data_IF_104253064400
#
_entry.id   IF_104253064400
#
_cell.length_a   1.000
_cell.length_b   1.000
_cell.length_c   1.000
_cell.angle_alpha   90.00
_cell.angle_beta   90.00
_cell.angle_gamma   90.00
#
_symmetry.space_group_name_H-M   'P 1'
#
loop_
_entity.id
_entity.type
_entity.pdbx_description
1 polymer ?
#
# COMPACT_ATOMS: atom_id res chain seq x y z
N UNK A 1 -45.69 68.28 -28.64
CA UNK A 1 -45.44 67.14 -28.69
C UNK A 1 -44.95 66.13 -27.00
N UNK A 2 -46.01 65.71 -26.72
CA UNK A 2 -45.71 65.47 -25.44
C UNK A 2 -45.93 63.76 -25.65
N UNK A 3 -44.92 63.73 -23.99
CA UNK A 3 -45.17 62.03 -23.69
C UNK A 3 -44.98 60.91 -24.33
N UNK A 4 -45.59 60.74 -25.46
CA UNK A 4 -45.64 59.21 -26.79
C UNK A 4 -43.86 59.11 -27.28
N UNK A 5 -43.06 60.18 -27.16
CA UNK A 5 -41.99 60.25 -27.73
C UNK A 5 -40.85 59.99 -26.75
N UNK A 6 -41.26 60.22 -25.50
CA UNK A 6 -40.27 59.81 -24.02
C UNK A 6 -40.62 58.88 -23.80
N UNK A 7 -41.72 58.14 -23.91
CA UNK A 7 -42.36 56.88 -23.23
C UNK A 7 -41.56 55.45 -24.66
N UNK A 8 -41.46 55.95 -26.15
CA UNK A 8 -40.90 55.35 -27.09
C UNK A 8 -38.80 55.22 -26.91
N UNK A 9 -38.26 56.80 -26.53
CA UNK A 9 -37.14 56.58 -26.03
C UNK A 9 -36.50 55.77 -24.93
N UNK A 10 -37.41 55.60 -23.79
CA UNK A 10 -37.34 55.03 -22.52
C UNK A 10 -37.94 53.20 -22.49
N UNK A 11 -38.42 52.77 -23.75
CA UNK A 11 -38.91 51.85 -23.76
C UNK A 11 -37.41 51.40 -24.93
N UNK A 12 -37.12 51.95 -25.80
CA UNK A 12 -35.68 51.33 -26.55
C UNK A 12 -34.75 51.02 -25.75
N UNK A 13 -34.60 51.81 -24.89
CA UNK A 13 -33.05 52.18 -24.00
C UNK A 13 -33.39 51.07 -23.24
N UNK A 14 -34.46 50.38 -22.17
CA UNK A 14 -34.82 49.65 -21.68
C UNK A 14 -34.41 47.84 -22.76
N UNK A 15 -34.95 47.97 -23.94
CA UNK A 15 -35.00 46.88 -24.69
C UNK A 15 -33.01 46.67 -25.06
N UNK A 16 -32.76 47.68 -25.47
CA UNK A 16 -30.86 47.82 -25.78
C UNK A 16 -29.99 47.35 -24.54
N UNK A 17 -30.42 47.85 -23.54
CA UNK A 17 -29.54 47.54 -22.15
C UNK A 17 -29.66 46.17 -21.61
N UNK A 18 -31.08 45.30 -21.86
CA UNK A 18 -31.46 43.71 -21.35
C UNK A 18 -30.94 43.22 -22.56
N UNK A 19 -30.68 43.36 -23.69
CA UNK A 19 -30.06 42.78 -24.55
C UNK A 19 -28.02 42.84 -24.30
N UNK A 20 -27.93 43.27 -24.27
CA UNK A 20 -26.83 44.00 -23.73
C UNK A 20 -25.89 43.46 -22.36
N UNK A 21 -26.89 43.32 -21.34
CA UNK A 21 -26.68 42.85 -20.48
C UNK A 21 -27.14 41.02 -20.12
N UNK A 22 -27.90 40.55 -21.28
CA UNK A 22 -27.72 39.30 -21.73
C UNK A 22 -26.71 38.55 -22.27
N UNK A 23 -26.27 39.44 -23.47
CA UNK A 23 -25.21 38.86 -24.05
C UNK A 23 -23.87 39.12 -23.28
N UNK A 24 -23.55 39.80 -22.76
CA UNK A 24 -22.50 40.00 -21.29
C UNK A 24 -22.52 38.99 -20.44
N UNK A 25 -23.64 38.49 -19.76
CA UNK A 25 -23.94 37.50 -19.23
C UNK A 25 -23.93 36.00 -20.01
N UNK A 26 -24.38 35.90 -20.77
CA UNK A 26 -24.15 34.48 -21.77
C UNK A 26 -22.67 33.79 -22.20
N UNK A 27 -22.07 35.16 -22.62
CA UNK A 27 -20.62 35.06 -22.97
C UNK A 27 -19.51 34.67 -21.74
N UNK A 28 -19.81 35.36 -20.48
CA UNK A 28 -19.28 35.03 -19.29
C UNK A 28 -19.51 33.83 -18.79
N UNK A 29 -20.60 33.46 -19.12
CA UNK A 29 -21.08 32.31 -18.23
C UNK A 29 -20.57 30.85 -18.83
N UNK A 30 -20.48 30.95 -20.30
CA UNK A 30 -20.37 30.23 -21.22
C UNK A 30 -17.81 29.60 -21.31
N UNK A 31 -17.19 31.02 -20.72
CA UNK A 31 -16.31 30.67 -20.45
C UNK A 31 -15.88 30.36 -19.50
N UNK A 32 -16.81 31.05 -18.49
CA UNK A 32 -16.60 30.35 -17.15
C UNK A 32 -16.74 28.83 -16.81
N UNK A 33 -18.04 28.41 -17.23
CA UNK A 33 -18.45 26.61 -17.52
C UNK A 33 -17.33 26.27 -18.06
N UNK A 34 -16.68 26.38 -19.37
CA UNK A 34 -15.40 26.18 -19.97
C UNK A 34 -14.07 25.53 -18.92
N UNK A 35 -13.91 26.64 -18.03
CA UNK A 35 -12.79 26.69 -17.35
C UNK A 35 -13.23 25.61 -16.13
N UNK A 36 -14.19 25.73 -15.97
CA UNK A 36 -14.91 24.95 -14.49
C UNK A 36 -14.53 23.32 -14.76
N UNK A 37 -15.14 23.38 -16.40
CA UNK A 37 -15.09 21.72 -16.83
C UNK A 37 -13.37 21.79 -16.37
N UNK A 38 -13.12 22.24 -17.50
CA UNK A 38 -10.85 22.44 -17.56
C UNK A 38 -10.28 22.10 -15.94
N UNK A 39 -11.16 22.74 -15.37
CA UNK A 39 -10.39 22.81 -13.59
C UNK A 39 -11.15 21.62 -12.92
N UNK A 40 -12.02 21.17 -13.34
CA UNK A 40 -12.81 19.69 -12.96
C UNK A 40 -11.76 18.71 -13.00
N UNK A 41 -11.30 18.72 -14.39
CA UNK A 41 -10.77 17.46 -15.52
C UNK A 41 -9.88 16.93 -14.52
N UNK A 42 -8.83 18.53 -14.25
CA UNK A 42 -7.82 18.22 -13.78
C UNK A 42 -7.51 18.05 -12.09
N UNK A 43 -8.77 18.34 -11.65
CA UNK A 43 -8.87 17.93 -10.38
C UNK A 43 -9.18 16.40 -10.17
N UNK A 44 -10.02 15.74 -11.03
CA UNK A 44 -10.67 14.23 -11.12
C UNK A 44 -9.33 13.34 -11.26
N UNK A 45 -8.35 13.95 -12.06
CA UNK A 45 -6.97 13.22 -12.67
C UNK A 45 -6.49 13.56 -11.48
N UNK A 46 -6.28 14.27 -10.32
CA UNK A 46 -5.07 14.29 -9.44
C UNK A 46 -5.69 13.31 -8.38
N UNK A 47 -7.39 13.66 -8.42
CA UNK A 47 -7.65 12.83 -7.07
C UNK A 47 -7.34 11.05 -7.41
N UNK A 48 -7.53 10.86 -8.59
CA UNK A 48 -7.30 9.37 -9.11
C UNK A 48 -5.90 9.32 -8.64
N UNK A 49 -5.02 10.10 -8.91
CA UNK A 49 -3.75 9.93 -9.03
C UNK A 49 -3.13 9.83 -7.73
N UNK A 50 -3.82 10.73 -6.38
CA UNK A 50 -3.41 10.31 -5.00
C UNK A 50 -4.11 8.86 -4.66
N UNK A 51 -5.85 8.84 -5.14
CA UNK A 51 -6.04 7.11 -4.70
C UNK A 51 -5.44 5.86 -5.73
N UNK A 52 -4.57 6.31 -6.62
CA UNK A 52 -3.89 5.12 -7.30
C UNK A 52 -2.35 4.89 -6.34
N UNK A 53 -1.70 6.04 -5.70
CA UNK A 53 -0.72 6.38 -5.04
C UNK A 53 -1.09 5.85 -3.29
N UNK A 54 -1.98 6.61 -3.34
CA UNK A 54 -2.34 5.74 -1.61
C UNK A 54 -2.83 3.92 -1.94
N UNK A 55 -3.48 3.36 -2.78
CA UNK A 55 -3.82 2.15 -2.85
C UNK A 55 -2.44 1.48 -3.01
N UNK A 56 -1.57 1.93 -3.68
CA UNK A 56 -0.28 1.63 -3.69
C UNK A 56 0.35 1.02 -2.80
N UNK A 57 0.77 1.89 -1.80
CA UNK A 57 1.01 2.43 -0.40
C UNK A 57 0.69 1.47 0.29
N UNK A 58 -1.04 1.14 0.75
CA UNK A 58 -1.46 0.06 1.27
C UNK A 58 -1.46 -1.17 1.04
N UNK A 59 -1.09 -1.61 -0.48
CA UNK A 59 -0.37 -3.06 -0.75
C UNK A 59 1.23 -3.33 -0.83
N UNK A 60 2.06 -2.04 -0.60
CA UNK A 60 3.29 -2.45 -0.51
C UNK A 60 3.30 -3.05 1.18
N UNK A 61 2.56 -1.83 2.10
CA UNK A 61 2.63 -1.96 3.85
C UNK A 61 1.78 -3.86 3.90
N UNK A 62 0.80 -3.99 3.55
CA UNK A 62 0.46 -5.43 3.70
C UNK A 62 1.12 -6.26 3.67
N UNK A 63 1.99 -6.50 2.13
CA UNK A 63 2.98 -7.33 1.73
C UNK A 63 3.85 -7.56 2.68
N UNK A 64 4.29 -6.52 3.35
CA UNK A 64 5.95 -5.91 4.32
C UNK A 64 4.97 -6.87 5.65
N UNK A 65 3.64 -6.99 5.70
CA UNK A 65 3.06 -7.06 7.00
C UNK A 65 2.86 -8.52 6.95
N UNK A 66 2.22 -9.43 5.67
CA UNK A 66 2.55 -10.32 5.73
C UNK A 66 3.96 -11.39 5.86
N UNK A 67 4.77 -10.47 5.62
CA UNK A 67 6.47 -11.39 5.05
C UNK A 67 6.81 -11.26 6.72
N UNK A 68 6.56 -10.07 7.59
CA UNK A 68 6.80 -10.15 8.96
C UNK A 68 6.24 -11.35 9.59
N UNK A 69 4.72 -11.61 9.28
CA UNK A 69 4.20 -12.41 9.62
C UNK A 69 4.30 -13.83 9.57
N UNK A 70 5.25 -14.29 8.20
CA UNK A 70 5.75 -15.44 7.85
C UNK A 70 7.31 -15.36 8.86
N UNK A 71 7.82 -14.86 8.79
CA UNK A 71 8.95 -15.06 9.57
C UNK A 71 8.94 -14.62 11.09
N UNK A 72 8.13 -14.53 11.57
CA UNK A 72 7.78 -14.87 12.98
C UNK A 72 7.04 -16.25 13.22
N UNK A 73 5.80 -16.54 12.30
CA UNK A 73 5.90 -17.70 12.38
C UNK A 73 6.63 -18.79 12.35
N UNK A 74 7.51 -18.83 11.48
CA UNK A 74 9.22 -19.66 11.14
C UNK A 74 10.20 -19.90 12.84
N UNK A 75 9.83 -18.62 13.29
CA UNK A 75 10.80 -18.80 14.68
C UNK A 75 9.88 -19.08 15.40
N UNK A 76 8.84 -19.01 15.38
CA UNK A 76 7.91 -19.25 16.60
C UNK A 76 7.92 -21.09 16.46
N UNK A 77 7.69 -21.82 15.19
CA UNK A 77 7.56 -23.06 15.14
C UNK A 77 9.16 -23.17 15.46
N UNK A 78 10.35 -23.10 15.22
CA UNK A 78 11.52 -23.14 15.42
C UNK A 78 12.09 -23.27 16.79
N UNK A 79 11.49 -22.50 17.25
CA UNK A 79 11.55 -22.67 19.28
C UNK A 79 11.09 -23.76 19.60
N UNK A 80 9.42 -23.79 19.18
CA UNK A 80 8.73 -25.24 19.81
C UNK A 80 9.50 -26.26 19.51
N UNK A 81 9.98 -26.26 18.05
CA UNK A 81 10.85 -27.79 17.60
C UNK A 81 11.73 -27.54 18.66
N UNK A 82 12.49 -26.66 19.35
CA UNK A 82 13.57 -26.53 20.42
C UNK A 82 13.11 -27.22 21.65
N UNK A 83 12.27 -26.73 21.91
CA UNK A 83 11.48 -26.92 23.41
C UNK A 83 11.13 -28.58 23.84
N UNK A 84 10.67 -28.79 22.35
CA UNK A 84 9.97 -30.48 22.48
C UNK A 84 11.18 -31.05 22.09
N UNK A 85 12.02 -30.95 21.83
CA UNK A 85 13.24 -31.52 21.32
C UNK A 85 14.07 -32.17 22.60
N UNK A 86 14.12 -31.04 23.47
CA UNK A 86 14.75 -30.52 24.94
C UNK A 86 13.95 -31.58 25.98
N UNK A 87 12.53 -31.31 25.66
CA UNK A 87 11.75 -32.01 26.47
C UNK A 87 11.66 -32.98 26.31
N UNK A 88 11.87 -33.90 25.02
CA UNK A 88 11.95 -35.48 24.65
C UNK A 88 10.34 -35.87 24.61
N UNK A 89 9.24 -34.97 24.71
CA UNK A 89 8.17 -34.97 24.56
C UNK A 89 7.35 -34.72 22.92
N UNK A 90 6.71 -35.39 21.92
CA UNK A 90 5.57 -34.12 21.41
C UNK A 90 6.27 -33.92 20.11
N UNK A 91 7.18 -34.70 19.13
CA UNK A 91 8.21 -34.80 18.35
C UNK A 91 7.14 -34.37 16.76
N UNK A 92 6.19 -35.27 16.95
CA UNK A 92 5.16 -34.85 15.50
C UNK A 92 4.47 -33.73 14.93
N UNK A 93 3.88 -33.33 15.81
CA UNK A 93 2.93 -32.10 15.90
C UNK A 93 4.04 -30.67 15.14
N UNK A 94 5.46 -30.45 15.84
CA UNK A 94 6.36 -29.47 15.82
C UNK A 94 7.08 -29.00 14.82
N UNK A 95 7.27 -30.54 14.73
CA UNK A 95 8.21 -30.91 13.20
C UNK A 95 7.68 -30.67 11.99
N UNK A 96 6.10 -30.70 11.87
CA UNK A 96 5.45 -30.53 10.79
C UNK A 96 5.01 -29.23 10.79
N UNK A 97 4.55 -28.26 12.05
CA UNK A 97 4.74 -26.78 11.48
C UNK A 97 5.91 -25.77 11.52
N UNK A 98 7.16 -26.68 11.82
CA UNK A 98 8.32 -26.12 10.89
C UNK A 98 8.39 -26.05 9.53
N UNK A 99 8.33 -27.72 9.40
CA UNK A 99 7.91 -27.81 7.85
C UNK A 99 7.20 -26.54 7.27
N UNK A 100 5.56 -26.93 7.32
CA UNK A 100 5.09 -25.54 6.96
C UNK A 100 5.41 -24.22 7.07
N UNK A 101 5.81 -23.56 8.41
CA UNK A 101 6.40 -22.55 8.11
C UNK A 101 7.66 -21.97 7.36
N UNK A 102 8.44 -22.86 7.29
CA UNK A 102 9.75 -22.73 6.13
C UNK A 102 9.27 -23.02 5.08
N UNK A 103 8.38 -23.33 4.31
CA UNK A 103 7.63 -23.47 2.99
C UNK A 103 7.30 -22.64 2.79
N UNK A 104 6.63 -22.34 3.76
CA UNK A 104 6.04 -20.39 3.38
C UNK A 104 6.93 -19.52 3.27
N UNK A 105 8.12 -19.67 4.42
CA UNK A 105 9.32 -18.61 3.85
C UNK A 105 9.94 -18.76 2.98
N UNK A 106 10.21 -20.22 2.21
CA UNK A 106 11.11 -20.92 0.78
C UNK A 106 10.06 -19.68 -0.37
N UNK A 107 8.92 -19.45 -0.32
CA UNK A 107 7.46 -19.00 -1.11
C UNK A 107 7.72 -17.43 -1.02
N UNK A 108 7.50 -16.71 0.24
CA UNK A 108 7.37 -15.30 0.52
C UNK A 108 8.95 -14.59 0.99
N UNK A 109 9.77 -15.44 1.21
CA UNK A 109 11.29 -14.68 1.29
C UNK A 109 12.32 -14.75 0.44
N UNK A 110 13.10 -13.50 0.18
CA UNK A 110 13.78 -13.48 -0.30
C UNK A 110 15.48 -14.77 -0.23
N UNK A 111 16.10 -14.85 -1.20
CA UNK A 111 16.67 -16.17 -1.28
C UNK A 111 17.95 -16.22 -0.17
N UNK A 112 18.36 -15.17 0.52
CA UNK A 112 19.21 -15.16 1.22
C UNK A 112 18.43 -15.62 2.61
N UNK A 113 17.26 -15.56 3.10
CA UNK A 113 15.89 -15.62 4.06
C UNK A 113 15.64 -17.02 4.08
N UNK A 114 15.37 -17.28 3.06
CA UNK A 114 15.25 -18.73 2.83
C UNK A 114 16.56 -20.13 2.47
N UNK A 115 17.58 -19.12 2.46
CA UNK A 115 18.88 -19.92 2.49
C UNK A 115 19.61 -20.05 4.50
N UNK A 116 18.54 -19.17 4.68
CA UNK A 116 19.11 -18.91 6.49
C UNK A 116 18.12 -19.85 7.12
N UNK A 117 16.92 -19.78 6.60
CA UNK A 117 15.94 -20.61 7.54
C UNK A 117 16.36 -22.13 7.31
N UNK A 118 16.79 -22.55 6.22
CA UNK A 118 17.52 -23.93 5.82
C UNK A 118 18.53 -23.94 7.10
N UNK A 119 19.35 -23.29 6.56
CA UNK A 119 20.47 -23.69 7.88
C UNK A 119 19.92 -23.93 9.21
N UNK A 120 19.02 -22.96 9.33
CA UNK A 120 18.24 -23.78 11.32
C UNK A 120 17.74 -24.68 11.45
N UNK A 121 16.65 -25.42 9.85
CA UNK A 121 16.12 -26.28 9.41
C UNK A 121 17.10 -27.69 9.83
N UNK A 122 18.47 -27.53 9.49
CA UNK A 122 19.31 -28.53 9.29
C UNK A 122 19.97 -28.60 10.40
N UNK A 123 20.43 -27.57 11.28
CA UNK A 123 20.78 -27.83 12.10
C UNK A 123 20.05 -28.22 13.39
N UNK A 124 18.52 -27.90 13.65
CA UNK A 124 17.83 -28.81 14.13
C UNK A 124 17.65 -30.24 13.90
N UNK A 125 18.13 -30.82 12.48
CA UNK A 125 17.51 -32.29 12.26
C UNK A 125 19.01 -32.90 12.54
N UNK A 126 20.18 -31.99 12.45
CA UNK A 126 21.92 -32.64 12.44
C UNK A 126 21.82 -32.43 14.30
N UNK A 127 21.08 -32.02 14.96
CA UNK A 127 21.24 -32.62 16.07
C UNK A 127 22.50 -31.59 16.79
N UNK A 128 22.99 -30.72 16.21
CA UNK A 128 23.72 -29.79 16.83
C UNK A 128 23.99 -29.18 18.11
N UNK A 129 24.92 -28.56 18.04
CA UNK A 129 25.40 -27.85 19.27
C UNK A 129 24.50 -26.74 19.97
N UNK A 130 23.99 -26.26 20.93
CA UNK A 130 23.34 -25.08 21.28
C UNK A 130 23.93 -23.82 20.61
N UNK A 131 24.93 -23.61 20.05
CA UNK A 131 25.77 -22.79 19.94
C UNK A 131 25.87 -22.71 18.53
N UNK A 132 25.57 -23.72 17.18
CA UNK A 132 25.19 -23.43 16.11
C UNK A 132 23.78 -23.40 16.16
N UNK A 133 22.63 -23.85 16.77
CA UNK A 133 21.72 -23.52 16.62
C UNK A 133 21.38 -22.08 16.82
N UNK A 134 21.91 -21.38 17.48
CA UNK A 134 21.54 -20.36 18.52
C UNK A 134 22.33 -19.11 16.95
N UNK A 135 23.50 -19.51 16.58
CA UNK A 135 24.23 -19.14 15.34
C UNK A 135 23.31 -19.00 14.15
N UNK A 136 22.58 -20.03 14.20
CA UNK A 136 21.52 -20.39 13.09
C UNK A 136 20.69 -19.12 12.99
N UNK A 137 20.06 -19.45 14.26
CA UNK A 137 19.16 -18.53 14.71
C UNK A 137 19.17 -16.83 14.62
N UNK A 138 20.23 -16.37 14.92
CA UNK A 138 20.84 -15.41 14.58
C UNK A 138 20.75 -14.67 13.03
N UNK A 139 21.19 -15.86 12.42
CA UNK A 139 21.69 -15.61 10.71
C UNK A 139 20.55 -15.24 10.24
N UNK A 140 19.44 -16.22 10.45
CA UNK A 140 18.05 -15.96 10.39
C UNK A 140 17.23 -14.88 10.49
N UNK A 141 17.46 -14.39 11.52
CA UNK A 141 16.83 -12.84 12.23
C UNK A 141 17.46 -12.16 11.74
N UNK A 142 18.95 -11.60 11.04
CA UNK A 142 19.62 -10.78 10.57
C UNK A 142 19.30 -10.48 9.38
N UNK A 143 19.24 -11.81 8.30
CA UNK A 143 18.61 -12.46 6.86
C UNK A 143 17.60 -11.26 6.90
N UNK A 144 16.54 -11.63 7.63
CA UNK A 144 15.32 -11.29 7.64
C UNK A 144 15.03 -9.96 8.09
N UNK A 145 15.43 -8.83 8.84
CA UNK A 145 15.63 -7.34 8.94
C UNK A 145 16.32 -6.77 7.62
N UNK A 146 17.23 -7.67 7.37
CA UNK A 146 17.93 -6.81 6.40
C UNK A 146 16.97 -6.99 4.84
N UNK A 147 16.04 -8.13 4.81
CA UNK A 147 15.30 -8.35 4.15
C UNK A 147 13.99 -6.82 4.14
N UNK A 148 13.39 -6.82 5.54
CA UNK A 148 12.70 -6.16 5.87
C UNK A 148 13.45 -5.17 5.41
N UNK A 149 14.42 -4.44 5.74
CA UNK A 149 14.69 -2.76 5.42
C UNK A 149 15.15 -2.98 4.00
N UNK A 150 15.33 -3.33 3.32
CA UNK A 150 15.68 -3.09 1.82
C UNK A 150 14.16 -3.12 1.30
N UNK A 151 12.98 -3.47 1.48
CA UNK A 151 11.70 -4.00 0.98
C UNK A 151 11.08 -2.58 1.62
N UNK A 152 11.40 -1.93 2.45
CA UNK A 152 10.90 -0.90 2.87
C UNK A 152 11.18 0.26 2.38
N UNK A 153 12.40 0.67 1.67
CA UNK A 153 13.24 1.79 0.79
C UNK A 153 12.75 1.43 -0.49
N UNK A 154 11.85 0.55 -0.78
CA UNK A 154 11.97 0.29 -2.31
C UNK A 154 10.44 0.93 -2.66
#
# INVERSE_FOLDING_TARGET
MGEWGVALIAAGSALAGSLITGWFTGRAGSSQAAAARHAGDRQADALLDTVRATLGEQRTIRLLDLRRQTYVQFLHAAESAILTLRAGEGEGNDRLALQRAFSAVLLEGPSEVARAARKMVDALRADLSWDDLESARAGFVEAARVALQKAGES
#
